data_IF_794731997527
#
_entry.id   IF_794731997527
#
_cell.length_a   1.000
_cell.length_b   1.000
_cell.length_c   1.000
_cell.angle_alpha   90.00
_cell.angle_beta   90.00
_cell.angle_gamma   90.00
#
_symmetry.space_group_name_H-M   'P 1'
#
loop_
_entity.id
_entity.type
_entity.pdbx_description
1 polymer ?
#
# COMPACT_ATOMS: atom_id res chain seq x y z
N UNK A 1 -10.34 -8.79 -33.84
CA UNK A 1 -9.96 -8.64 -32.71
C UNK A 1 -9.48 -10.73 -32.49
N UNK A 2 -8.30 -10.91 -33.02
CA UNK A 2 -7.60 -12.37 -32.84
C UNK A 2 -7.79 -12.30 -31.27
N UNK A 3 -8.74 -13.28 -30.51
CA UNK A 3 -8.04 -13.99 -28.98
C UNK A 3 -6.63 -14.85 -29.64
N UNK A 4 -5.87 -14.62 -29.00
CA UNK A 4 -4.66 -15.09 -28.64
C UNK A 4 -4.58 -16.13 -27.19
N UNK A 5 -3.61 -16.99 -27.49
CA UNK A 5 -3.21 -17.99 -26.16
C UNK A 5 -2.57 -17.10 -25.37
N UNK A 6 -1.66 -16.15 -25.49
CA UNK A 6 -0.88 -14.85 -25.17
C UNK A 6 -1.98 -13.83 -24.70
N UNK A 7 -3.13 -13.86 -25.10
CA UNK A 7 -4.09 -13.10 -24.19
C UNK A 7 -4.64 -13.95 -23.19
N UNK A 8 -4.96 -14.79 -23.13
CA UNK A 8 -5.27 -15.95 -22.49
C UNK A 8 -4.31 -16.00 -21.37
N UNK A 9 -3.23 -15.92 -21.42
CA UNK A 9 -1.85 -16.77 -20.54
C UNK A 9 -1.61 -15.47 -20.01
N UNK A 10 -1.77 -14.27 -20.41
CA UNK A 10 -1.63 -12.45 -19.57
C UNK A 10 -2.85 -12.83 -18.43
N UNK A 11 -4.28 -12.35 -18.57
CA UNK A 11 -4.88 -12.50 -18.19
C UNK A 11 -5.64 -13.44 -17.39
N UNK A 12 -5.15 -14.58 -17.55
CA UNK A 12 -4.47 -15.74 -16.28
C UNK A 12 -3.38 -15.22 -15.08
N UNK A 13 -2.29 -14.89 -15.60
CA UNK A 13 -1.37 -14.12 -14.52
C UNK A 13 -1.65 -13.12 -14.13
N UNK A 14 -2.31 -12.16 -14.87
CA UNK A 14 -2.98 -10.67 -13.75
C UNK A 14 -3.80 -10.93 -12.85
N UNK A 15 -4.85 -12.15 -12.91
CA UNK A 15 -5.97 -12.68 -12.32
C UNK A 15 -4.65 -13.16 -10.59
N UNK A 16 -3.79 -14.04 -11.21
CA UNK A 16 -3.15 -14.86 -10.18
C UNK A 16 -2.63 -13.85 -9.42
N UNK A 17 -1.61 -12.53 -10.08
CA UNK A 17 -1.65 -11.63 -9.36
C UNK A 17 -1.90 -10.79 -8.09
N UNK A 18 -3.44 -10.30 -8.79
CA UNK A 18 -4.16 -9.50 -8.10
C UNK A 18 -4.91 -10.66 -6.46
N UNK A 19 -5.17 -11.91 -6.99
CA UNK A 19 -5.32 -12.56 -5.84
C UNK A 19 -4.11 -12.69 -4.85
N UNK A 20 -2.77 -13.00 -5.01
CA UNK A 20 -1.80 -13.06 -4.46
C UNK A 20 -1.79 -11.28 -3.66
N UNK A 21 -2.20 -10.62 -4.16
CA UNK A 21 -1.79 -8.81 -3.59
C UNK A 21 -2.87 -8.61 -2.83
N UNK A 22 -4.47 -9.17 -2.65
CA UNK A 22 -5.54 -9.53 -1.63
C UNK A 22 -5.48 -10.19 -1.00
N UNK A 23 -4.33 -11.91 -0.85
CA UNK A 23 -4.50 -11.87 -0.03
C UNK A 23 -3.31 -11.50 0.99
N UNK A 24 -2.46 -10.76 0.58
CA UNK A 24 -1.72 -9.66 1.59
C UNK A 24 -2.22 -8.80 2.60
N UNK A 25 -3.37 -8.22 1.23
CA UNK A 25 -3.97 -7.05 2.05
C UNK A 25 -4.92 -7.54 3.19
N UNK A 26 -5.42 -8.99 2.98
CA UNK A 26 -6.17 -9.24 3.83
C UNK A 26 -5.51 -9.69 5.28
N UNK A 27 -4.13 -10.21 5.10
CA UNK A 27 -2.89 -10.72 6.08
C UNK A 27 -3.04 -10.17 6.70
N UNK A 28 -2.61 -8.21 6.40
CA UNK A 28 -2.32 -7.07 6.92
C UNK A 28 -3.20 -6.42 7.65
N UNK A 29 -4.70 -6.80 6.97
CA UNK A 29 -5.88 -6.26 7.97
C UNK A 29 -6.02 -7.27 9.46
N UNK A 30 -5.63 -8.46 9.06
CA UNK A 30 -5.80 -9.30 10.28
C UNK A 30 -4.87 -8.51 11.57
N UNK A 31 -3.64 -8.74 11.24
CA UNK A 31 -2.61 -8.65 11.76
C UNK A 31 -3.17 -6.75 12.58
N UNK A 32 -3.31 -5.57 11.72
CA UNK A 32 -4.26 -4.53 12.42
C UNK A 32 -5.30 -4.76 13.37
N UNK A 33 -6.14 -5.63 13.12
CA UNK A 33 -7.38 -6.21 13.82
C UNK A 33 -6.60 -6.44 15.14
N UNK A 34 -5.58 -7.31 15.26
CA UNK A 34 -5.41 -8.12 16.61
C UNK A 34 -4.76 -7.02 17.08
N UNK A 35 -3.78 -6.01 16.67
CA UNK A 35 -3.27 -4.99 17.56
C UNK A 35 -4.42 -4.22 18.26
N UNK A 36 -5.05 -3.74 17.44
CA UNK A 36 -6.46 -3.22 18.26
C UNK A 36 -6.93 -3.80 19.45
N UNK A 37 -7.08 -5.23 19.05
CA UNK A 37 -7.64 -5.91 19.65
C UNK A 37 -6.80 -5.89 21.20
N UNK A 38 -5.31 -5.86 21.09
CA UNK A 38 -4.23 -5.90 22.29
C UNK A 38 -4.33 -4.45 22.80
N UNK A 39 -4.50 -3.18 22.26
CA UNK A 39 -4.66 -2.34 22.48
C UNK A 39 -5.93 -1.89 23.41
N UNK A 40 -7.08 -2.44 23.02
CA UNK A 40 -8.22 -2.80 24.39
C UNK A 40 -7.46 -3.62 25.27
N UNK A 41 -7.09 -4.91 25.02
CA UNK A 41 -6.50 -5.23 26.07
C UNK A 41 -5.63 -4.79 26.96
N UNK A 42 -4.88 -4.15 26.75
CA UNK A 42 -3.55 -3.17 27.77
C UNK A 42 -4.33 -2.43 28.34
N UNK A 43 -5.31 -1.51 27.68
CA UNK A 43 -5.84 -0.45 28.40
C UNK A 43 -7.39 -1.04 29.42
N UNK A 44 -7.72 -2.00 29.13
CA UNK A 44 -8.43 -2.70 30.21
C UNK A 44 -7.66 -3.16 31.53
N UNK A 45 -6.63 -3.72 31.15
CA UNK A 45 -5.69 -4.38 32.22
C UNK A 45 -5.21 -3.33 32.72
N UNK A 46 -4.75 -2.21 32.13
CA UNK A 46 -4.22 -0.98 33.16
C UNK A 46 -5.32 -0.51 33.80
N UNK A 47 -6.63 -0.63 33.56
CA UNK A 47 -7.60 -0.22 34.60
C UNK A 47 -8.06 -0.45 35.99
N UNK A 48 -7.75 -1.86 35.63
CA UNK A 48 -8.01 -3.22 36.97
C UNK A 48 -6.59 -2.71 37.50
N UNK A 49 -5.48 -2.71 36.85
CA UNK A 49 -4.52 -2.73 37.72
C UNK A 49 -3.90 -1.21 38.58
N UNK A 50 -4.69 -0.20 38.37
CA UNK A 50 -4.31 1.43 38.47
C UNK A 50 -5.50 1.36 39.29
N UNK A 51 -6.36 0.77 39.19
CA UNK A 51 -7.58 1.18 40.11
C UNK A 51 -6.96 0.10 41.54
N UNK A 52 -6.54 -1.02 41.69
CA UNK A 52 -6.06 -1.28 43.00
C UNK A 52 -4.85 -0.44 43.39
N UNK A 53 -3.99 0.13 42.67
CA UNK A 53 -3.27 1.02 42.71
C UNK A 53 -3.68 2.41 43.79
N UNK A 54 -4.48 2.96 43.38
CA UNK A 54 -4.95 3.70 43.74
C UNK A 54 -5.89 3.07 44.94
N UNK A 55 -6.55 2.41 44.82
CA UNK A 55 -7.15 2.18 46.99
C UNK A 55 -5.76 1.45 47.73
N UNK A 56 -4.85 1.52 47.60
CA UNK A 56 -3.80 1.38 48.39
C UNK A 56 -2.87 2.55 48.29
N UNK A 57 -3.80 3.65 47.97
CA UNK A 57 -3.38 5.14 47.90
C UNK A 57 -1.50 5.48 47.55
N UNK A 58 -1.49 4.02 46.55
CA UNK A 58 0.27 4.02 45.77
C UNK A 58 0.25 4.99 44.21
N UNK A 59 0.35 6.43 44.77
CA UNK A 59 0.52 7.18 43.35
C UNK A 59 1.73 6.96 42.27
N UNK A 60 2.72 6.54 43.22
CA UNK A 60 3.87 6.21 42.59
C UNK A 60 3.49 5.06 41.21
N UNK A 61 3.10 3.79 42.23
CA UNK A 61 2.45 2.47 40.94
C UNK A 61 1.65 2.96 40.04
N UNK A 62 0.35 4.06 40.48
CA UNK A 62 0.02 4.10 39.32
C UNK A 62 0.27 4.96 38.18
N UNK A 63 1.65 6.05 38.54
CA UNK A 63 2.35 6.44 37.21
C UNK A 63 3.29 5.51 36.37
N UNK A 64 3.56 4.75 37.39
CA UNK A 64 4.35 3.85 36.55
C UNK A 64 3.98 2.53 35.74
N UNK A 65 2.19 2.30 36.35
CA UNK A 65 1.48 0.92 35.10
C UNK A 65 1.39 2.15 34.03
N UNK A 66 0.40 3.77 34.12
CA UNK A 66 0.33 4.29 33.46
C UNK A 66 1.33 4.61 32.29
N UNK A 67 2.60 4.88 32.10
CA UNK A 67 3.38 5.06 31.52
C UNK A 67 3.65 3.71 30.95
N UNK A 68 4.06 2.25 31.62
CA UNK A 68 4.29 1.31 31.07
C UNK A 68 3.07 1.15 29.55
N UNK A 69 1.72 1.11 30.11
CA UNK A 69 0.86 0.76 29.14
C UNK A 69 0.34 1.83 28.34
N UNK A 70 1.16 3.03 28.39
CA UNK A 70 0.71 3.81 27.38
C UNK A 70 2.00 3.41 26.36
N UNK A 71 2.91 3.38 26.69
CA UNK A 71 4.62 2.86 26.00
C UNK A 71 3.63 1.97 24.69
N UNK A 72 3.36 0.71 25.45
CA UNK A 72 2.77 -0.40 24.80
C UNK A 72 1.57 0.33 23.75
N UNK A 73 0.81 0.92 24.20
CA UNK A 73 -0.13 1.14 22.84
C UNK A 73 0.06 2.23 21.82
N UNK A 74 1.22 3.22 22.14
CA UNK A 74 2.11 3.92 21.44
C UNK A 74 2.73 3.19 20.29
N UNK A 75 3.03 1.71 20.96
CA UNK A 75 3.86 0.78 19.86
C UNK A 75 3.13 0.12 18.75
N UNK A 76 1.77 -0.17 19.59
CA UNK A 76 1.31 -1.08 18.67
C UNK A 76 0.12 0.14 17.61
N UNK A 77 -0.18 1.66 17.93
CA UNK A 77 -0.06 2.67 17.28
C UNK A 77 0.52 3.07 15.68
N UNK A 78 1.67 3.16 16.25
CA UNK A 78 2.68 2.89 15.29
C UNK A 78 2.64 1.91 14.04
N UNK A 79 2.88 0.71 14.80
CA UNK A 79 2.97 -0.87 13.55
C UNK A 79 1.39 -0.89 12.72
N UNK A 80 0.24 -0.33 13.54
CA UNK A 80 -0.83 -0.26 12.88
C UNK A 80 -0.73 0.90 11.52
N UNK A 81 -0.40 2.24 11.99
CA UNK A 81 0.61 3.63 11.02
C UNK A 81 1.03 2.53 9.61
N UNK A 82 2.31 1.69 10.32
CA UNK A 82 3.02 1.06 9.70
C UNK A 82 2.13 0.56 8.41
N UNK A 83 1.42 -0.60 8.61
CA UNK A 83 0.66 -1.87 8.25
C UNK A 83 -0.36 -1.08 7.26
N UNK A 84 -0.96 0.18 7.71
CA UNK A 84 -2.09 0.71 6.79
C UNK A 84 -1.05 1.52 5.60
N UNK A 85 -0.16 1.72 5.58
CA UNK A 85 0.77 2.52 4.32
C UNK A 85 1.57 1.34 3.86
N UNK A 86 1.27 -0.04 4.13
CA UNK A 86 1.46 -0.89 3.09
C UNK A 86 0.31 -1.48 2.77
N UNK A 87 -0.66 -1.20 3.27
CA UNK A 87 -1.93 -2.00 2.54
C UNK A 87 -1.96 -0.38 1.58
N UNK A 88 -2.27 0.76 1.50
CA UNK A 88 -2.26 1.52 0.27
C UNK A 88 -1.15 1.38 -0.55
N UNK A 89 0.05 0.91 0.10
CA UNK A 89 1.01 0.69 -1.34
C UNK A 89 0.47 -1.02 -1.73
N UNK A 90 -0.03 -1.74 -1.58
CA UNK A 90 -0.73 -2.79 -1.90
C UNK A 90 -1.92 -2.60 -2.71
N UNK A 91 -2.35 -1.68 -2.44
CA UNK A 91 -3.72 -1.10 -3.37
C UNK A 91 -3.13 -0.53 -4.44
N UNK A 92 -2.31 -0.02 -4.02
CA UNK A 92 -1.73 0.99 -5.92
C UNK A 92 -1.01 -0.56 -6.66
N UNK A 93 -0.13 -1.46 -6.70
CA UNK A 93 0.13 -2.51 -6.71
C UNK A 93 -0.87 -3.42 -7.38
N UNK A 94 -2.14 -3.46 -6.76
CA UNK A 94 -3.33 -4.41 -7.47
C UNK A 94 -4.36 -2.86 -8.56
N UNK A 95 -4.42 -1.54 -8.54
CA UNK A 95 -4.79 -1.01 -9.40
C UNK A 95 -4.04 -1.28 -11.13
N UNK A 96 -2.52 -1.40 -10.45
CA UNK A 96 -1.87 -1.54 -11.88
C UNK A 96 -1.47 -2.70 -12.49
N UNK A 97 -1.90 -3.70 -12.00
CA UNK A 97 -2.08 -5.22 -12.44
C UNK A 97 -2.61 -5.17 -14.07
N UNK A 98 -1.55 -5.40 -14.80
CA UNK A 98 -2.18 -5.75 -16.03
C UNK A 98 -1.97 -3.73 -17.05
N UNK A 99 -1.41 -3.17 -16.18
CA UNK A 99 -1.44 -1.73 -17.01
C UNK A 99 0.06 -1.54 -17.41
N UNK A 100 0.95 -2.07 -16.82
CA UNK A 100 2.58 -1.80 -16.56
C UNK A 100 2.69 -1.48 -18.53
N UNK A 101 1.73 -2.56 -19.45
CA UNK A 101 2.01 -2.85 -20.86
C UNK A 101 1.44 -1.73 -21.36
N UNK A 102 0.26 -1.04 -20.75
CA UNK A 102 -0.31 -0.16 -21.78
C UNK A 102 0.31 1.11 -22.24
N UNK A 103 1.31 1.30 -21.23
CA UNK A 103 2.21 2.50 -21.50
C UNK A 103 3.34 2.58 -22.47
N UNK A 104 3.51 1.06 -22.70
CA UNK A 104 4.75 0.52 -23.43
C UNK A 104 4.69 0.78 -24.93
N UNK A 105 3.06 0.62 -24.79
CA UNK A 105 2.49 1.05 -26.11
C UNK A 105 2.23 2.34 -27.50
N UNK A 106 2.79 3.52 -26.61
CA UNK A 106 2.82 4.12 -27.37
C UNK A 106 3.70 4.61 -28.50
N UNK A 107 2.84 4.29 -29.86
CA UNK A 107 3.50 4.52 -31.02
C UNK A 107 4.48 5.53 -30.82
N UNK A 108 6.09 5.02 -31.43
CA UNK A 108 6.83 6.73 -31.54
C UNK A 108 6.28 7.67 -32.15
N UNK A 109 6.50 8.97 -31.89
CA UNK A 109 6.18 10.17 -32.27
C UNK A 109 6.94 10.11 -33.78
N UNK A 110 7.17 9.96 -34.89
CA UNK A 110 8.10 9.93 -35.69
C UNK A 110 7.58 11.47 -36.20
N UNK A 111 8.55 12.45 -35.46
CA UNK A 111 8.35 13.77 -35.96
C UNK A 111 8.93 13.68 -37.54
N UNK A 112 7.75 13.94 -38.42
CA UNK A 112 8.10 14.49 -39.76
C UNK A 112 9.49 15.65 -40.21
N UNK A 113 10.18 14.95 -40.95
CA UNK A 113 11.00 15.89 -40.88
C UNK A 113 10.29 16.42 -42.47
N UNK A 114 10.25 18.09 -42.62
CA UNK A 114 9.89 18.91 -43.47
C UNK A 114 10.73 17.81 -45.04
N UNK A 115 9.78 18.62 -46.39
CA UNK A 115 10.95 17.87 -47.23
C UNK A 115 11.84 19.29 -47.43
N UNK A 116 12.51 19.17 -47.76
CA UNK A 116 14.25 20.25 -48.04
C UNK A 116 13.51 20.52 -49.84
N UNK A 117 13.70 21.79 -49.18
CA UNK A 117 13.41 23.03 -50.24
C UNK A 117 14.55 23.08 -51.12
N UNK A 118 14.64 22.10 -51.57
CA UNK A 118 16.52 22.65 -52.89
C UNK A 118 15.88 22.71 -54.17
N UNK A 119 16.08 23.77 -55.12
CA UNK A 119 16.21 23.67 -56.41
C UNK A 119 15.07 25.26 -57.16
N UNK A 120 15.31 25.80 -56.56
CA UNK A 120 14.56 27.11 -57.24
C UNK A 120 16.32 27.95 -57.89
N UNK A 121 16.68 27.18 -59.29
CA UNK A 121 17.66 28.03 -60.00
C UNK A 121 17.46 28.00 -61.43
N UNK A 122 16.97 29.11 -62.21
CA UNK A 122 16.00 29.39 -63.44
C UNK A 122 17.80 29.30 -63.41
N UNK A 123 17.63 27.95 -64.91
CA UNK A 123 18.72 28.27 -66.12
C UNK A 123 18.32 27.42 -67.20
N UNK A 124 17.92 28.52 -67.84
CA UNK A 124 17.70 27.36 -69.73
C UNK A 124 16.76 27.82 -69.42
N UNK A 125 15.57 29.08 -70.29
CA UNK A 125 15.08 29.32 -71.55
C UNK A 125 13.70 29.65 -71.46
#
# INVERSE_FOLDING_TARGET
MSWTWDSFAKGAADAAETTRLVAIKGAKQAEIMYKERNITSTTQQFGVDCFAAMEANDQARAASLFAAAKREVDAYRADIAQLNREIDGVNVEIENVGREDAASAAPPVVRATPPNARGASLQDL
#
